data_IF_519293635867
#
_entry.id   IF_519293635867
#
_cell.length_a   1.000
_cell.length_b   1.000
_cell.length_c   1.000
_cell.angle_alpha   90.00
_cell.angle_beta   90.00
_cell.angle_gamma   90.00
#
_symmetry.space_group_name_H-M   'P 1'
#
loop_
_entity.id
_entity.type
_entity.pdbx_description
1 polymer ?
#
# COMPACT_ATOMS: atom_id res chain seq x y z
N UNK A 1 7.23 -5.24 -22.72
CA UNK A 1 8.22 -3.97 -23.36
C UNK A 1 7.67 -2.71 -23.08
N UNK A 2 8.06 -1.48 -23.49
CA UNK A 2 8.22 0.01 -23.27
C UNK A 2 6.21 0.48 -24.69
N UNK A 3 6.96 -0.16 -25.54
CA UNK A 3 5.93 -0.75 -26.87
C UNK A 3 4.83 -1.18 -26.00
N UNK A 4 4.32 -2.41 -25.80
CA UNK A 4 3.01 -3.25 -25.66
C UNK A 4 2.76 -2.63 -24.54
N UNK A 5 3.17 -1.83 -23.34
CA UNK A 5 2.31 -1.30 -22.33
C UNK A 5 1.59 0.23 -22.73
N UNK A 6 2.44 1.16 -23.73
CA UNK A 6 1.71 2.11 -24.49
C UNK A 6 0.73 1.51 -25.47
N UNK A 7 0.99 0.72 -25.77
CA UNK A 7 -0.27 0.25 -26.87
C UNK A 7 -1.73 -0.32 -25.68
N UNK A 8 -1.37 -1.33 -25.04
CA UNK A 8 -2.14 -1.31 -23.78
C UNK A 8 -2.87 0.09 -23.46
N UNK A 9 -2.56 0.73 -22.99
CA UNK A 9 -2.83 1.94 -22.54
C UNK A 9 -3.57 2.65 -23.21
N UNK A 10 -3.45 2.66 -24.56
CA UNK A 10 -3.82 3.89 -25.66
C UNK A 10 -5.49 2.82 -26.25
N UNK A 11 -5.31 1.44 -26.14
CA UNK A 11 -6.64 0.48 -26.19
C UNK A 11 -7.56 1.31 -24.87
N UNK A 12 -6.73 1.22 -23.43
CA UNK A 12 -7.71 1.00 -22.46
C UNK A 12 -8.42 2.78 -22.23
N UNK A 13 -7.52 3.84 -22.76
CA UNK A 13 -7.99 4.89 -22.41
C UNK A 13 -8.95 5.62 -23.88
N UNK A 14 -8.83 4.98 -24.66
CA UNK A 14 -9.77 5.71 -26.02
C UNK A 14 -10.54 4.83 -26.26
N UNK A 15 -10.69 3.48 -25.91
CA UNK A 15 -11.32 2.17 -26.66
C UNK A 15 -10.54 1.86 -28.31
N UNK A 16 -9.63 2.58 -28.90
CA UNK A 16 -8.71 2.21 -30.24
C UNK A 16 -8.75 0.92 -30.21
N UNK A 17 -9.03 0.34 -31.73
CA UNK A 17 -8.26 -0.67 -31.92
C UNK A 17 -7.22 -1.12 -31.46
N UNK A 18 -6.51 -2.56 -31.62
CA UNK A 18 -4.94 -2.78 -31.46
C UNK A 18 -4.08 -1.99 -32.32
N UNK A 19 -4.41 -2.19 -33.73
CA UNK A 19 -3.23 -1.47 -35.05
C UNK A 19 -3.36 -0.38 -34.41
N UNK A 20 -4.46 0.26 -34.49
CA UNK A 20 -4.07 2.02 -34.02
C UNK A 20 -2.85 2.18 -32.82
N UNK A 21 -3.43 1.63 -32.17
CA UNK A 21 -2.79 1.70 -31.23
C UNK A 21 -1.52 0.97 -30.83
N UNK A 22 -1.28 0.40 -31.46
CA UNK A 22 0.47 0.02 -32.05
C UNK A 22 0.90 0.84 -32.70
N UNK A 23 -0.04 1.87 -33.62
CA UNK A 23 0.69 2.54 -34.54
C UNK A 23 1.31 4.14 -33.48
N UNK A 24 0.36 4.16 -32.70
CA UNK A 24 0.27 5.29 -31.67
C UNK A 24 1.51 5.45 -30.25
N UNK A 25 1.30 3.90 -30.36
CA UNK A 25 2.49 3.47 -29.57
C UNK A 25 4.30 3.48 -29.89
N UNK A 26 3.90 3.48 -31.02
CA UNK A 26 5.36 3.16 -31.98
C UNK A 26 5.80 4.70 -32.30
N UNK A 27 5.18 5.80 -32.30
CA UNK A 27 5.05 7.29 -32.18
C UNK A 27 5.61 7.91 -31.08
N UNK A 28 4.69 7.66 -29.61
CA UNK A 28 5.11 7.90 -28.75
C UNK A 28 6.44 7.29 -28.16
N UNK A 29 6.55 6.57 -28.13
CA UNK A 29 7.15 5.65 -27.07
C UNK A 29 8.63 6.27 -27.18
N UNK A 30 9.48 7.20 -28.65
CA UNK A 30 10.82 7.25 -28.36
C UNK A 30 10.58 8.88 -27.32
N UNK A 31 9.66 9.56 -26.99
CA UNK A 31 9.38 10.86 -26.92
C UNK A 31 8.92 11.05 -25.67
N UNK A 32 7.82 9.83 -24.81
CA UNK A 32 7.82 9.88 -23.70
C UNK A 32 8.97 9.27 -22.45
N UNK A 33 8.83 10.18 -21.36
CA UNK A 33 10.16 10.29 -20.16
C UNK A 33 9.69 9.18 -19.70
N UNK A 34 10.68 8.99 -18.88
CA UNK A 34 10.86 7.62 -17.48
C UNK A 34 9.47 7.65 -16.70
N UNK A 35 9.62 8.97 -16.21
CA UNK A 35 8.28 9.73 -15.67
C UNK A 35 7.04 9.39 -16.04
N UNK A 36 7.00 9.35 -17.27
CA UNK A 36 5.63 9.58 -18.01
C UNK A 36 5.08 7.97 -18.19
N UNK A 37 6.40 7.07 -18.60
CA UNK A 37 6.02 5.52 -18.68
C UNK A 37 5.89 4.84 -17.27
N UNK A 38 6.45 5.63 -16.19
CA UNK A 38 5.96 4.64 -15.09
C UNK A 38 4.67 4.73 -14.29
N UNK A 39 3.73 6.26 -14.57
CA UNK A 39 2.82 6.57 -14.69
C UNK A 39 1.65 5.75 -15.22
N UNK A 40 2.14 5.34 -16.45
CA UNK A 40 1.60 4.34 -17.45
C UNK A 40 1.05 2.81 -17.04
N UNK A 41 2.58 2.91 -16.26
CA UNK A 41 2.64 1.36 -15.75
C UNK A 41 1.50 1.17 -14.75
N UNK A 42 1.57 2.66 -13.62
CA UNK A 42 0.61 2.51 -12.82
C UNK A 42 -0.69 2.33 -13.06
N UNK A 43 -0.94 3.10 -14.12
CA UNK A 43 -2.44 3.03 -14.37
C UNK A 43 -2.90 1.78 -14.80
N UNK A 44 -1.90 0.75 -15.78
CA UNK A 44 -2.18 -0.40 -16.40
C UNK A 44 -2.32 -1.21 -15.18
N UNK A 45 -1.38 -1.55 -13.98
CA UNK A 45 -1.42 -2.10 -12.75
C UNK A 45 -3.01 -2.39 -11.67
N UNK A 46 -3.39 -0.83 -11.88
CA UNK A 46 -4.27 -0.32 -10.88
C UNK A 46 -5.42 0.40 -11.58
N UNK A 47 -5.56 0.81 -12.74
CA UNK A 47 -6.72 1.58 -13.16
C UNK A 47 -6.47 2.92 -12.79
N UNK A 48 -7.98 3.29 -13.32
CA UNK A 48 -7.74 5.10 -13.34
C UNK A 48 -8.15 5.51 -12.13
N UNK A 49 -8.17 4.73 -10.82
CA UNK A 49 -8.88 4.57 -9.45
C UNK A 49 -7.50 6.18 -8.97
N UNK A 50 -5.95 6.22 -9.43
CA UNK A 50 -5.44 6.97 -8.62
C UNK A 50 -3.86 7.40 -9.80
N UNK A 51 -3.39 8.77 -9.09
CA UNK A 51 -2.57 9.47 -10.38
C UNK A 51 -0.63 9.10 -9.67
N UNK A 52 -0.74 8.35 -8.69
CA UNK A 52 0.58 8.37 -8.04
C UNK A 52 0.95 6.99 -7.24
N UNK A 53 1.83 6.76 -7.02
CA UNK A 53 2.33 5.64 -6.09
C UNK A 53 3.58 6.51 -5.37
N UNK A 54 4.13 6.67 -4.20
CA UNK A 54 4.77 7.03 -3.54
C UNK A 54 5.60 5.89 -2.80
N UNK A 55 6.75 5.87 -2.77
CA UNK A 55 7.12 4.91 -1.51
C UNK A 55 7.43 5.22 -0.44
N UNK A 56 7.98 6.33 -0.41
CA UNK A 56 8.31 6.87 1.31
C UNK A 56 7.72 8.68 0.87
N UNK A 57 6.93 8.89 1.86
CA UNK A 57 5.73 9.88 1.86
C UNK A 57 6.06 10.45 3.48
N UNK A 58 5.77 11.73 3.71
CA UNK A 58 5.86 12.74 4.39
C UNK A 58 4.46 13.20 5.05
N UNK A 59 3.56 12.02 5.69
CA UNK A 59 2.22 13.18 6.14
C UNK A 59 2.57 14.00 6.71
N UNK A 60 3.47 14.67 7.35
CA UNK A 60 3.07 15.77 7.87
C UNK A 60 2.67 16.63 6.95
N UNK A 61 3.25 16.88 5.58
CA UNK A 61 2.36 17.59 4.62
C UNK A 61 0.84 17.74 4.69
N UNK A 62 0.31 16.91 4.87
CA UNK A 62 -1.27 16.82 5.11
C UNK A 62 -1.54 16.24 6.28
N UNK A 63 -1.75 16.71 7.45
CA UNK A 63 -2.47 16.21 8.41
C UNK A 63 -1.35 16.96 9.82
N UNK A 64 -2.32 17.95 10.57
CA UNK A 64 -1.71 18.25 11.57
C UNK A 64 -1.11 17.66 12.55
N UNK A 65 -0.66 17.47 13.62
CA UNK A 65 -0.36 16.51 14.67
C UNK A 65 -1.56 16.69 15.14
N UNK A 66 -1.95 14.94 15.64
CA UNK A 66 -2.76 14.40 16.27
C UNK A 66 -2.51 12.84 16.43
N UNK A 67 -4.34 12.78 16.47
CA UNK A 67 -4.18 11.16 16.42
C UNK A 67 -5.46 10.58 15.77
N UNK A 68 -5.69 10.60 13.94
CA UNK A 68 -6.67 9.95 13.47
C UNK A 68 -6.89 8.37 13.22
N UNK A 69 -8.28 8.16 13.26
CA UNK A 69 -8.30 6.89 13.08
C UNK A 69 -8.96 6.67 11.30
N UNK A 70 -8.33 5.43 11.16
CA UNK A 70 -7.98 5.26 9.66
C UNK A 70 -8.66 3.56 9.45
N UNK A 71 -9.61 3.44 8.43
CA UNK A 71 -10.31 2.20 8.18
C UNK A 71 -9.14 1.27 7.56
N UNK A 72 -8.67 0.03 7.76
CA UNK A 72 -8.24 -0.76 7.17
C UNK A 72 -8.81 -2.52 6.95
N UNK A 73 -8.02 -3.02 5.94
CA UNK A 73 -8.16 -4.37 5.73
C UNK A 73 -6.74 -5.06 5.90
N UNK A 74 -6.57 -5.99 6.31
CA UNK A 74 -5.54 -6.85 6.60
C UNK A 74 -5.89 -8.34 5.66
N UNK A 75 -5.11 -8.65 4.90
CA UNK A 75 -5.69 -9.93 3.49
C UNK A 75 -4.35 -10.91 3.66
N UNK A 76 -4.58 -12.28 3.37
CA UNK A 76 -3.72 -12.67 2.80
C UNK A 76 -2.96 -12.34 1.41
N UNK A 77 -1.38 -11.99 1.41
CA UNK A 77 -1.01 -11.66 -0.14
C UNK A 77 -1.43 -12.56 -1.31
N UNK A 78 -1.65 -13.54 -1.07
CA UNK A 78 -1.51 -14.65 -2.47
C UNK A 78 -3.27 -14.89 -2.91
N UNK A 79 -4.08 -14.09 -1.99
CA UNK A 79 -5.54 -14.77 -2.57
C UNK A 79 -5.77 -13.31 -3.11
N UNK A 80 -5.82 -12.75 -4.36
CA UNK A 80 -6.03 -11.57 -4.58
C UNK A 80 -7.27 -11.59 -5.22
N UNK A 81 -7.87 -12.56 -5.81
CA UNK A 81 -9.28 -12.78 -6.42
C UNK A 81 -10.34 -13.45 -6.16
N UNK A 82 -11.28 -13.79 -5.19
CA UNK A 82 -11.26 -12.69 -4.09
C UNK A 82 -10.56 -12.46 -3.26
N UNK A 83 -9.80 -10.69 -2.49
CA UNK A 83 -8.87 -10.67 -1.33
C UNK A 83 -9.88 -11.22 -0.28
N UNK A 84 -8.81 -12.27 0.44
CA UNK A 84 -9.38 -12.84 1.62
C UNK A 84 -8.38 -12.27 3.01
N UNK A 85 -9.94 -11.54 3.75
CA UNK A 85 -9.12 -11.15 5.47
C UNK A 85 -8.26 -12.12 5.81
N UNK A 86 -7.61 -11.84 6.47
CA UNK A 86 -6.60 -12.58 7.44
C UNK A 86 -7.25 -12.97 8.84
N UNK A 87 -7.13 -14.15 9.53
CA UNK A 87 -7.60 -14.85 10.56
C UNK A 87 -7.71 -13.48 11.40
N UNK A 88 -6.38 -12.71 11.37
CA UNK A 88 -5.63 -12.28 12.47
C UNK A 88 -6.74 -10.69 12.64
N UNK A 89 -7.31 -10.33 11.23
CA UNK A 89 -8.45 -9.17 11.15
C UNK A 89 -9.70 -9.18 12.30
N UNK A 90 -10.14 -10.23 12.79
CA UNK A 90 -11.28 -10.31 13.57
C UNK A 90 -10.44 -9.89 15.43
N UNK A 91 -9.41 -10.40 15.12
CA UNK A 91 -8.62 -9.77 16.79
C UNK A 91 -8.34 -8.09 17.07
N UNK A 92 -8.66 -7.51 15.68
CA UNK A 92 -7.78 -6.44 15.86
C UNK A 92 -9.27 -5.45 15.79
N UNK A 93 -8.76 -3.99 16.51
CA UNK A 93 -9.84 -2.97 16.57
C UNK A 93 -9.98 -2.64 15.18
N UNK A 94 -11.39 -2.31 14.91
CA UNK A 94 -11.65 -1.73 13.23
C UNK A 94 -10.99 -0.70 13.13
N UNK A 95 -10.29 0.16 13.72
CA UNK A 95 -9.55 1.36 13.12
C UNK A 95 -8.24 1.19 13.49
N UNK A 96 -7.15 1.59 12.86
CA UNK A 96 -5.67 1.59 12.54
C UNK A 96 -5.72 3.37 13.26
N UNK A 97 -5.06 3.59 13.91
CA UNK A 97 -4.30 5.22 14.25
C UNK A 97 -3.19 5.72 13.89
N UNK A 98 -3.36 6.47 12.97
CA UNK A 98 -2.48 7.82 12.50
C UNK A 98 -2.12 8.72 13.77
N UNK A 99 -0.88 7.94 14.13
CA UNK A 99 -0.35 9.08 14.74
C UNK A 99 0.67 10.13 14.05
N UNK A 100 0.07 11.48 14.08
CA UNK A 100 1.53 12.37 13.53
C UNK A 100 1.81 13.61 14.99
N UNK A 101 3.12 13.21 14.80
CA UNK A 101 3.75 14.46 15.53
C UNK A 101 5.63 14.30 14.84
N UNK A 102 5.40 15.69 14.85
CA UNK A 102 6.74 16.51 14.22
C UNK A 102 8.18 15.77 14.09
N UNK A 103 8.07 14.19 14.95
CA UNK A 103 9.34 13.85 14.48
C UNK A 103 8.95 12.05 14.65
N UNK A 104 8.02 11.83 14.74
CA UNK A 104 7.34 10.32 14.78
C UNK A 104 6.08 9.84 14.52
N UNK A 105 6.02 9.65 13.30
CA UNK A 105 5.13 9.33 13.00
C UNK A 105 4.77 7.61 12.49
N UNK A 106 3.75 7.11 12.89
CA UNK A 106 3.52 5.94 12.86
C UNK A 106 2.05 5.51 12.75
N UNK A 107 1.46 4.19 12.19
CA UNK A 107 -0.02 3.62 12.44
C UNK A 107 0.33 2.98 13.33
N UNK A 108 -0.75 3.18 14.51
CA UNK A 108 -0.88 2.33 15.60
C UNK A 108 -2.08 0.98 15.40
N UNK A 109 -2.36 -0.08 15.47
CA UNK A 109 -2.54 -1.52 15.17
C UNK A 109 -3.07 -1.56 16.53
N UNK A 110 -3.89 -1.83 16.84
CA UNK A 110 -4.31 -2.29 18.29
C UNK A 110 -5.79 -3.45 18.46
N UNK A 111 -4.90 -4.76 19.23
CA UNK A 111 -6.32 -5.76 19.62
C UNK A 111 -7.18 -5.20 20.47
N UNK A 112 -8.50 -6.13 19.84
CA UNK A 112 -9.33 -6.00 20.93
C UNK A 112 -9.11 -6.55 22.30
N UNK A 113 -9.85 -5.93 23.02
CA UNK A 113 -9.82 -6.58 24.58
C UNK A 113 -9.44 -8.21 24.82
N UNK A 114 -8.81 -8.44 25.17
CA UNK A 114 -8.41 -10.14 25.58
C UNK A 114 -8.33 -10.83 24.52
N UNK A 115 -8.06 -10.42 22.83
CA UNK A 115 -7.35 -10.70 22.10
C UNK A 115 -5.42 -10.66 21.90
N UNK A 116 -4.98 -11.43 21.03
CA UNK A 116 -4.04 -11.39 21.03
C UNK A 116 -3.32 -12.04 19.59
N UNK A 117 -2.44 -11.21 18.95
CA UNK A 117 -2.19 -12.27 17.51
C UNK A 117 -0.83 -12.07 17.18
N UNK A 118 -0.02 -12.49 18.21
CA UNK A 118 1.43 -12.93 18.51
C UNK A 118 2.64 -11.57 18.03
N UNK A 119 3.39 -11.54 17.48
CA UNK A 119 4.46 -10.92 16.91
C UNK A 119 3.94 -10.56 15.64
N UNK A 120 4.26 -8.84 15.52
CA UNK A 120 4.05 -8.26 14.31
C UNK A 120 5.53 -8.04 14.06
N UNK A 121 5.20 -7.87 12.44
CA UNK A 121 7.19 -7.49 11.61
C UNK A 121 6.66 -6.81 10.59
N UNK A 122 7.44 -5.96 10.55
CA UNK A 122 7.69 -5.05 9.34
C UNK A 122 9.19 -5.23 8.22
N UNK A 123 9.16 -4.98 6.83
CA UNK A 123 10.06 -5.12 6.40
C UNK A 123 11.03 -3.80 6.42
N UNK A 124 12.15 -3.62 6.30
CA UNK A 124 12.81 -1.85 6.16
C UNK A 124 14.41 -2.69 5.72
N UNK A 125 14.62 -2.27 3.99
CA UNK A 125 16.19 -2.64 3.37
C UNK A 125 16.37 -4.35 3.48
N UNK A 126 15.02 -5.07 3.26
CA UNK A 126 14.79 -6.24 2.96
C UNK A 126 14.61 -7.22 4.35
N UNK A 127 15.29 -6.55 5.41
CA UNK A 127 15.07 -7.53 6.76
C UNK A 127 13.56 -7.14 7.25
N UNK A 128 13.27 -8.22 8.02
CA UNK A 128 12.44 -7.71 9.10
C UNK A 128 13.12 -7.27 10.71
N UNK A 129 11.70 -6.41 10.80
CA UNK A 129 11.97 -5.48 12.15
C UNK A 129 11.17 -6.24 13.15
N UNK A 130 11.01 -6.51 14.35
CA UNK A 130 9.77 -6.62 15.35
C UNK A 130 9.63 -5.47 15.45
N UNK A 131 8.06 -5.40 15.44
CA UNK A 131 7.42 -4.19 15.67
C UNK A 131 7.21 -3.87 17.13
N UNK A 132 7.52 -2.99 17.39
CA UNK A 132 7.00 -2.37 18.86
C UNK A 132 5.59 -2.53 19.63
N UNK A 133 5.42 -3.12 20.84
CA UNK A 133 4.24 -3.71 21.12
C UNK A 133 4.65 -3.02 22.68
N UNK A 134 3.26 -2.35 22.59
CA UNK A 134 2.82 -2.24 24.07
C UNK A 134 1.34 -2.19 24.57
N UNK A 135 0.97 -3.26 25.37
CA UNK A 135 -0.48 -3.12 26.24
C UNK A 135 -1.02 -3.92 24.19
N UNK A 136 -1.33 -4.47 23.62
CA UNK A 136 -2.09 -4.79 22.68
C UNK A 136 -2.31 -4.06 21.69
N UNK A 137 -0.83 -2.80 21.35
CA UNK A 137 -0.44 -1.77 20.66
C UNK A 137 0.89 -2.20 19.81
N UNK A 138 0.61 -2.36 18.56
CA UNK A 138 1.85 -2.40 17.55
C UNK A 138 1.79 -0.98 16.26
N UNK A 139 3.20 -1.28 16.89
CA UNK A 139 3.61 0.31 15.93
C UNK A 139 4.34 0.32 14.73
N UNK A 140 3.43 0.97 13.52
CA UNK A 140 4.06 0.26 12.67
C UNK A 140 4.91 2.02 11.68
N UNK A 141 5.94 2.05 11.63
CA UNK A 141 6.61 3.26 10.47
C UNK A 141 5.69 3.48 9.76
N UNK A 142 5.45 4.91 9.30
CA UNK A 142 4.80 5.61 8.25
C UNK A 142 6.08 5.03 6.75
N UNK A 143 6.84 5.28 7.27
CA UNK A 143 8.07 5.07 5.89
C UNK A 143 8.21 3.90 5.32
N UNK A 144 7.64 2.85 5.73
CA UNK A 144 7.54 1.46 5.73
C UNK A 144 6.37 1.17 4.34
N UNK A 145 5.42 2.29 4.07
CA UNK A 145 4.28 1.82 3.66
C UNK A 145 4.47 2.34 1.76
N UNK A 146 3.97 1.84 0.72
CA UNK A 146 4.00 2.39 -0.45
C UNK A 146 2.41 3.37 -0.48
N UNK A 147 2.46 4.33 -0.81
CA UNK A 147 1.08 5.10 -1.07
C UNK A 147 0.70 5.84 -2.39
N UNK A 148 -0.77 5.23 -2.12
CA UNK A 148 -1.36 6.09 -3.56
C UNK A 148 -2.10 7.08 -3.48
N UNK A 149 -2.42 7.61 -4.65
CA UNK A 149 -2.93 9.38 -4.76
C UNK A 149 -4.07 9.54 -5.84
N UNK A 150 -4.84 9.98 -5.49
CA UNK A 150 -5.88 10.29 -6.83
C UNK A 150 -5.80 12.04 -6.94
N UNK A 151 -6.50 12.51 -8.50
CA UNK A 151 -6.35 13.57 -8.86
C UNK A 151 -7.27 14.53 -8.09
N UNK A 152 -7.09 15.95 -7.06
CA UNK A 152 -7.00 16.40 -5.71
C UNK A 152 -7.47 15.60 -4.52
N UNK A 153 -7.14 14.37 -4.55
CA UNK A 153 -6.74 13.92 -2.72
C UNK A 153 -5.92 13.50 -2.82
N UNK A 154 -4.39 13.56 -1.75
CA UNK A 154 -3.44 13.89 -1.81
C UNK A 154 -3.00 12.70 -1.65
N UNK A 155 -3.62 11.46 -0.71
CA UNK A 155 -3.01 10.27 -0.33
C UNK A 155 -4.51 9.69 -0.23
N UNK A 156 -4.74 8.49 -0.71
CA UNK A 156 -6.36 7.73 -1.09
C UNK A 156 -5.64 6.37 0.20
N UNK A 157 -4.33 5.51 0.23
CA UNK A 157 -4.30 4.15 0.74
C UNK A 157 -2.82 3.89 1.38
N UNK A 158 -2.39 3.77 2.31
CA UNK A 158 -1.04 3.17 2.32
C UNK A 158 -0.91 1.74 2.32
N UNK A 159 -0.19 0.90 1.61
CA UNK A 159 -0.46 -0.54 1.85
C UNK A 159 1.01 -0.77 2.21
N UNK A 160 1.11 -1.71 3.08
CA UNK A 160 2.47 -2.79 3.39
C UNK A 160 2.35 -4.27 3.46
N UNK A 161 3.73 -4.74 2.87
CA UNK A 161 3.40 -6.58 3.62
C UNK A 161 4.03 -6.25 4.93
N UNK A 162 3.47 -6.79 5.89
CA UNK A 162 3.60 -7.21 7.40
C UNK A 162 3.70 -8.81 7.37
N UNK A 163 4.12 -9.24 8.84
CA UNK A 163 4.19 -10.58 8.78
C UNK A 163 3.84 -10.48 10.30
N UNK A 164 2.97 -11.15 11.03
CA UNK A 164 2.29 -12.05 12.01
C UNK A 164 2.75 -13.39 12.17
N UNK A 165 3.97 -13.49 13.58
CA UNK A 165 4.23 -14.38 14.05
C UNK A 165 3.45 -14.98 15.17
N UNK A 166 3.62 -16.38 15.28
CA UNK A 166 2.93 -16.86 16.68
C UNK A 166 3.77 -16.32 17.79
N UNK A 167 5.07 -16.52 17.70
CA UNK A 167 6.35 -16.46 18.82
C UNK A 167 7.21 -15.76 18.22
N UNK A 168 8.25 -15.39 18.41
CA UNK A 168 9.67 -14.11 18.36
C UNK A 168 10.62 -15.34 17.25
N UNK A 169 9.95 -15.29 16.16
CA UNK A 169 10.77 -16.09 14.95
C UNK A 169 11.12 -15.28 13.94
N UNK A 170 11.57 -15.46 13.48
CA UNK A 170 11.98 -14.99 11.47
C UNK A 170 10.56 -15.41 11.10
N UNK A 171 10.17 -14.23 10.33
CA UNK A 171 8.71 -14.36 9.65
C UNK A 171 9.25 -15.75 8.22
N UNK A 172 8.38 -16.55 7.92
CA UNK A 172 8.09 -17.18 6.86
C UNK A 172 6.82 -16.87 5.50
N UNK A 173 6.97 -16.96 4.95
CA UNK A 173 5.87 -16.43 3.66
C UNK A 173 4.38 -17.07 4.12
N UNK A 174 4.42 -17.89 4.72
CA UNK A 174 2.77 -18.32 5.25
C UNK A 174 2.56 -16.85 6.04
N UNK A 175 3.50 -16.51 7.04
CA UNK A 175 3.48 -15.57 8.21
C UNK A 175 3.06 -14.05 7.56
N UNK A 176 3.19 -13.92 5.98
CA UNK A 176 3.23 -12.78 5.32
C UNK A 176 1.10 -12.14 5.31
N UNK A 177 1.42 -10.64 5.28
CA UNK A 177 -0.11 -10.08 5.03
C UNK A 177 0.02 -9.19 4.68
N UNK A 178 -0.98 -8.75 4.16
CA UNK A 178 -1.47 -7.44 2.87
C UNK A 178 -2.00 -6.08 4.05
N UNK A 179 -1.29 -5.53 4.67
CA UNK A 179 -1.89 -4.41 5.31
C UNK A 179 -2.26 -3.54 4.35
N UNK A 180 -3.92 -3.00 4.27
CA UNK A 180 -4.46 -1.44 3.19
C UNK A 180 -5.20 -1.24 4.39
N UNK A 181 -4.66 0.33 4.27
CA UNK A 181 -5.15 1.86 5.28
C UNK A 181 -5.74 2.93 4.60
N UNK A 182 -7.28 3.13 4.76
CA UNK A 182 -7.42 3.82 3.75
C UNK A 182 -7.31 5.26 4.63
N UNK A 183 -6.00 5.91 4.25
CA UNK A 183 -5.60 7.33 5.02
C UNK A 183 -6.27 8.45 4.35
N UNK A 184 -7.89 8.22 3.57
CA UNK A 184 -8.70 9.40 2.81
C UNK A 184 -9.70 9.07 3.43
#
# INVERSE_FOLDING_TARGET
ARHEKLTQFFQMVSGMDQQRAQEDACRVEHYISPEGLKGIENFLQYGDVYDRIYDDMDLYTFYEDGDFPMAFGLYEPERRNPRFLATEYEKLEHSVILRVKKSQNCFRLKTKKDESIGCVWYRRDEEWIQAKEEKGVYQLPTDIFTYTANTGIPVTEAVAIIAITRFEQKPLPIDYRELNIHVW
#
